data_IF_892078033381
#
_entry.id   IF_892078033381
#
_cell.length_a   1.000
_cell.length_b   1.000
_cell.length_c   1.000
_cell.angle_alpha   90.00
_cell.angle_beta   90.00
_cell.angle_gamma   90.00
#
_symmetry.space_group_name_H-M   'P 1'
#
loop_
_entity.id
_entity.type
_entity.pdbx_description
1 polymer ?
#
# COMPACT_ATOMS: atom_id res chain seq x y z
N UNK A 1 -19.15 -4.55 -10.71
CA UNK A 1 -18.68 -6.07 -11.54
C UNK A 1 -17.44 -6.27 -11.19
N UNK A 2 -17.60 -7.69 -10.85
CA UNK A 2 -16.60 -8.50 -10.64
C UNK A 2 -15.26 -8.28 -11.46
N UNK A 3 -13.91 -8.19 -11.53
CA UNK A 3 -13.13 -7.67 -12.28
C UNK A 3 -11.95 -8.67 -11.98
N UNK A 4 -11.27 -9.52 -12.22
CA UNK A 4 -10.44 -10.48 -12.33
C UNK A 4 -9.03 -10.65 -13.01
N UNK A 5 -7.71 -10.24 -12.96
CA UNK A 5 -6.84 -10.17 -13.52
C UNK A 5 -5.76 -11.51 -13.04
N UNK A 6 -5.21 -12.51 -14.17
CA UNK A 6 -4.48 -13.16 -13.76
C UNK A 6 -3.50 -12.97 -14.72
N UNK A 7 -2.19 -13.81 -14.60
CA UNK A 7 -1.06 -14.28 -15.48
C UNK A 7 -1.00 -15.70 -15.66
N UNK A 8 -1.71 -16.24 -16.09
CA UNK A 8 -1.61 -17.84 -16.29
C UNK A 8 -0.30 -18.20 -17.62
N UNK A 9 0.09 -18.96 -17.00
CA UNK A 9 1.18 -20.15 -18.15
C UNK A 9 0.68 -20.03 -19.07
N UNK A 10 1.50 -19.93 -20.56
CA UNK A 10 1.26 -20.34 -22.28
C UNK A 10 0.25 -21.84 -22.23
N UNK A 11 1.20 -22.21 -21.29
CA UNK A 11 0.07 -24.13 -21.41
C UNK A 11 -1.29 -24.19 -20.93
N UNK A 12 -1.43 -23.12 -19.77
CA UNK A 12 -2.41 -23.00 -19.04
C UNK A 12 -3.78 -22.22 -20.15
N UNK A 13 -3.17 -21.59 -20.86
CA UNK A 13 -3.42 -20.56 -21.97
C UNK A 13 -4.50 -20.94 -22.52
N UNK A 14 -3.34 -22.22 -23.31
CA UNK A 14 -3.60 -22.92 -24.45
C UNK A 14 -4.80 -23.66 -23.96
N UNK A 15 -4.82 -24.78 -23.01
CA UNK A 15 -5.86 -25.54 -22.32
C UNK A 15 -7.58 -24.78 -22.03
N UNK A 16 -7.24 -23.58 -21.50
CA UNK A 16 -8.64 -22.56 -21.79
C UNK A 16 -8.95 -22.59 -23.18
N UNK A 17 -8.46 -22.04 -24.31
CA UNK A 17 -8.69 -21.62 -25.57
C UNK A 17 -9.13 -22.74 -25.97
N UNK A 18 -8.67 -23.90 -26.09
CA UNK A 18 -9.46 -25.27 -26.27
C UNK A 18 -10.45 -26.02 -25.93
N UNK A 19 -10.84 -25.39 -24.39
CA UNK A 19 -12.07 -25.89 -23.60
C UNK A 19 -12.83 -24.83 -24.05
N UNK A 20 -12.86 -23.35 -24.58
CA UNK A 20 -13.84 -22.78 -24.71
C UNK A 20 -13.67 -22.15 -26.28
N UNK A 21 -13.05 -22.78 -27.05
CA UNK A 21 -13.13 -22.43 -28.51
C UNK A 21 -13.81 -21.56 -28.95
N UNK A 22 -15.72 -22.59 -28.84
CA UNK A 22 -16.54 -21.62 -29.76
C UNK A 22 -17.41 -20.94 -29.34
N UNK A 23 -16.86 -20.00 -27.92
CA UNK A 23 -16.83 -18.62 -27.21
C UNK A 23 -15.73 -17.39 -27.81
N UNK A 24 -14.84 -17.72 -28.70
CA UNK A 24 -13.65 -16.89 -29.10
C UNK A 24 -15.16 -16.09 -30.22
N UNK A 25 -14.55 -15.03 -30.31
CA UNK A 25 -15.26 -13.15 -30.24
C UNK A 25 -14.33 -12.42 -31.18
N UNK A 26 -14.51 -11.42 -32.03
CA UNK A 26 -13.52 -10.22 -32.32
C UNK A 26 -13.29 -8.95 -31.39
N UNK A 27 -12.13 -9.11 -31.18
CA UNK A 27 -11.84 -7.62 -30.41
C UNK A 27 -11.29 -6.89 -31.37
N UNK A 28 -11.62 -5.46 -31.31
CA UNK A 28 -11.38 -4.12 -31.59
C UNK A 28 -9.78 -3.48 -31.19
N UNK A 29 -9.36 -4.38 -29.95
CA UNK A 29 -8.40 -3.61 -29.32
C UNK A 29 -7.00 -4.37 -29.88
N UNK A 30 -6.32 -4.01 -30.62
CA UNK A 30 -4.87 -4.56 -30.92
C UNK A 30 -3.73 -5.42 -29.92
N UNK A 31 -4.10 -5.24 -28.55
CA UNK A 31 -3.38 -5.32 -27.76
C UNK A 31 -4.00 -7.03 -26.92
N UNK A 32 -4.92 -7.11 -27.43
CA UNK A 32 -6.01 -8.52 -27.03
C UNK A 32 -5.81 -9.12 -28.22
N UNK A 33 -5.22 -10.57 -27.83
CA UNK A 33 -4.50 -11.88 -28.51
C UNK A 33 -5.66 -12.48 -28.58
N UNK A 34 -7.06 -12.74 -27.68
CA UNK A 34 -8.10 -13.29 -27.75
C UNK A 34 -8.92 -12.73 -27.01
N UNK A 35 -10.32 -12.95 -27.20
CA UNK A 35 -11.05 -12.33 -26.56
C UNK A 35 -12.27 -13.42 -26.75
N UNK A 36 -13.14 -13.74 -25.42
CA UNK A 36 -13.79 -14.44 -25.28
C UNK A 36 -15.74 -13.79 -24.61
N UNK A 37 -16.51 -14.27 -25.41
CA UNK A 37 -17.46 -14.36 -24.22
C UNK A 37 -18.38 -15.40 -24.00
N UNK A 38 -18.34 -15.05 -22.80
CA UNK A 38 -18.73 -16.69 -21.88
C UNK A 38 -20.12 -16.40 -21.16
N UNK A 39 -21.14 -17.08 -20.60
CA UNK A 39 -22.30 -16.92 -19.98
C UNK A 39 -21.84 -15.87 -18.35
N UNK A 40 -22.80 -14.80 -18.72
CA UNK A 40 -22.21 -13.45 -17.54
C UNK A 40 -20.52 -13.23 -17.00
N UNK A 41 -19.56 -13.51 -18.57
CA UNK A 41 -18.52 -12.79 -18.03
C UNK A 41 -17.74 -13.10 -19.57
N UNK A 42 -17.30 -11.77 -19.86
CA UNK A 42 -15.68 -11.81 -20.71
C UNK A 42 -14.54 -11.77 -20.40
N UNK A 43 -13.81 -12.79 -20.91
CA UNK A 43 -12.61 -13.17 -20.92
C UNK A 43 -11.32 -11.99 -22.17
N UNK A 44 -10.42 -11.50 -21.75
CA UNK A 44 -9.82 -10.66 -22.41
C UNK A 44 -8.57 -11.13 -22.33
N UNK A 45 -7.62 -12.18 -23.27
CA UNK A 45 -6.23 -12.57 -23.05
C UNK A 45 -5.54 -11.69 -24.15
N UNK A 46 -4.29 -11.24 -23.12
CA UNK A 46 -3.68 -10.24 -23.97
C UNK A 46 -2.32 -10.77 -24.38
N UNK A 47 -1.56 -9.55 -25.30
CA UNK A 47 -0.20 -10.15 -26.28
C UNK A 47 0.69 -10.25 -24.71
N UNK A 48 0.54 -9.46 -23.89
CA UNK A 48 1.71 -9.88 -22.78
C UNK A 48 1.63 -10.81 -21.76
N UNK A 49 0.39 -12.03 -21.85
CA UNK A 49 -0.27 -13.15 -21.55
C UNK A 49 -1.05 -12.96 -20.40
N UNK A 50 -1.56 -11.81 -20.05
CA UNK A 50 -2.32 -11.00 -18.78
C UNK A 50 -3.43 -11.52 -19.68
N UNK A 51 -4.52 -12.34 -18.64
CA UNK A 51 -5.92 -12.36 -18.88
C UNK A 51 -6.73 -11.52 -17.76
N UNK A 52 -7.45 -10.93 -18.48
CA UNK A 52 -8.57 -10.28 -17.62
C UNK A 52 -9.77 -10.99 -18.04
N UNK A 53 -10.79 -11.22 -16.83
CA UNK A 53 -11.72 -11.72 -16.50
C UNK A 53 -12.68 -10.74 -16.00
N UNK A 54 -14.24 -10.15 -16.40
CA UNK A 54 -15.00 -9.35 -16.42
C UNK A 54 -16.39 -9.61 -16.24
N UNK A 55 -17.31 -9.67 -15.14
CA UNK A 55 -18.72 -10.26 -15.14
C UNK A 55 -19.27 -11.13 -14.10
N UNK A 56 -20.28 -10.87 -13.55
CA UNK A 56 -20.54 -12.03 -12.30
C UNK A 56 -20.18 -13.21 -12.30
N UNK A 57 -19.74 -13.96 -13.58
CA UNK A 57 -19.24 -15.01 -13.97
C UNK A 57 -17.88 -15.45 -14.08
N UNK A 58 -17.09 -14.50 -13.55
CA UNK A 58 -15.75 -14.08 -13.45
C UNK A 58 -14.54 -15.26 -13.42
N UNK A 59 -15.12 -15.20 -11.62
CA UNK A 59 -14.58 -16.47 -10.43
C UNK A 59 -14.48 -17.96 -11.24
N UNK A 60 -16.11 -18.14 -11.31
CA UNK A 60 -15.99 -19.76 -12.46
C UNK A 60 -15.11 -19.64 -13.74
N UNK A 61 -14.77 -18.95 -13.99
CA UNK A 61 -13.78 -18.85 -14.81
C UNK A 61 -12.52 -18.90 -15.00
N UNK A 62 -12.25 -17.73 -13.72
CA UNK A 62 -10.35 -18.09 -13.10
C UNK A 62 -9.69 -19.19 -12.44
N UNK A 63 -11.22 -19.70 -12.27
CA UNK A 63 -10.63 -20.89 -11.42
C UNK A 63 -10.26 -22.13 -12.15
N UNK A 64 -10.19 -21.46 -13.79
CA UNK A 64 -9.65 -23.05 -14.46
C UNK A 64 -8.48 -22.61 -14.67
N UNK A 65 -8.04 -21.20 -14.42
CA UNK A 65 -6.16 -21.07 -14.25
C UNK A 65 -5.27 -21.22 -12.64
N UNK A 66 -6.56 -21.83 -12.31
CA UNK A 66 -6.11 -22.16 -10.92
C UNK A 66 -6.43 -20.91 -9.90
N UNK A 67 -6.88 -20.25 -10.08
CA UNK A 67 -7.91 -18.74 -8.80
C UNK A 67 -8.87 -19.28 -8.16
N UNK A 68 -8.55 -19.24 -6.70
CA UNK A 68 -9.47 -20.34 -6.05
C UNK A 68 -10.57 -19.20 -5.14
N UNK A 69 -11.59 -18.36 -4.72
CA UNK A 69 -12.51 -17.68 -4.52
C UNK A 69 -11.80 -17.63 -3.05
N UNK A 70 -11.54 -16.25 -2.30
CA UNK A 70 -10.54 -15.82 -0.94
C UNK A 70 -9.54 -16.39 -0.72
N UNK A 71 -8.59 -16.88 -2.40
CA UNK A 71 -7.31 -17.01 -2.37
C UNK A 71 -6.51 -15.29 -1.96
N UNK A 72 -7.03 -14.38 -2.59
CA UNK A 72 -6.57 -12.96 -2.60
C UNK A 72 -5.76 -12.95 -0.97
N UNK A 73 -6.29 -13.81 0.22
CA UNK A 73 -5.66 -13.60 1.17
C UNK A 73 -5.31 -15.18 2.10
N UNK A 74 -4.89 -15.76 0.83
CA UNK A 74 -4.75 -17.66 1.82
C UNK A 74 -3.26 -17.79 2.07
N UNK A 75 -2.32 -16.66 1.73
CA UNK A 75 -1.01 -16.90 2.28
C UNK A 75 -0.71 -16.09 3.51
N UNK A 76 -1.92 -16.00 4.05
CA UNK A 76 -1.58 -15.42 5.86
C UNK A 76 -2.61 -16.68 6.76
N UNK A 77 -2.05 -18.25 6.41
CA UNK A 77 -2.16 -18.62 7.23
C UNK A 77 -1.51 -19.02 8.47
N UNK A 78 -0.87 -17.99 9.32
CA UNK A 78 0.17 -18.34 10.30
C UNK A 78 0.04 -16.96 10.99
N UNK A 79 0.97 -17.09 12.27
CA UNK A 79 1.02 -16.00 12.89
C UNK A 79 1.80 -14.58 12.20
N UNK A 80 1.71 -13.47 11.51
CA UNK A 80 2.18 -12.48 10.59
C UNK A 80 2.16 -11.20 11.07
N UNK A 81 3.99 -10.78 10.90
CA UNK A 81 3.93 -8.87 11.27
C UNK A 81 3.64 -8.65 9.48
N UNK A 82 3.14 -8.05 9.01
CA UNK A 82 2.53 -7.34 7.66
C UNK A 82 3.12 -5.47 8.49
N UNK A 83 3.48 -4.91 7.21
CA UNK A 83 4.20 -3.38 7.33
C UNK A 83 3.62 -2.63 6.31
N UNK A 84 3.40 -1.35 6.40
CA UNK A 84 3.23 -0.51 5.35
C UNK A 84 3.70 0.74 5.65
N UNK A 85 3.74 1.42 4.65
CA UNK A 85 3.61 3.53 4.59
C UNK A 85 3.49 4.15 4.04
N UNK A 86 2.04 5.10 4.72
CA UNK A 86 1.53 6.09 3.72
C UNK A 86 2.38 7.39 4.27
N UNK A 87 2.11 8.16 3.11
CA UNK A 87 2.38 9.67 2.58
C UNK A 87 3.82 9.85 2.25
N UNK A 88 4.52 8.86 1.71
CA UNK A 88 5.52 8.51 0.97
C UNK A 88 5.40 9.62 -0.57
N UNK A 89 3.99 9.72 -1.33
CA UNK A 89 3.67 10.65 -2.48
C UNK A 89 3.03 11.69 -2.33
N UNK A 90 2.85 12.12 -1.07
CA UNK A 90 2.46 13.19 -0.43
C UNK A 90 3.84 14.11 -0.40
N UNK A 91 3.32 15.77 -0.89
CA UNK A 91 4.18 16.83 -0.42
C UNK A 91 3.97 17.16 1.21
N UNK A 92 2.69 17.58 1.33
CA UNK A 92 2.24 17.59 2.88
C UNK A 92 2.15 16.59 3.51
N UNK A 93 2.62 16.69 4.56
CA UNK A 93 2.14 15.60 6.05
C UNK A 93 3.79 14.44 6.04
N UNK A 94 3.98 13.91 6.94
CA UNK A 94 4.80 13.21 7.42
C UNK A 94 4.99 11.80 6.56
N UNK A 95 5.89 10.89 7.28
CA UNK A 95 5.77 9.47 6.91
C UNK A 95 5.07 8.70 7.71
N UNK A 96 3.68 8.17 7.75
CA UNK A 96 3.40 7.17 8.48
C UNK A 96 3.73 5.70 7.98
N UNK A 97 4.48 5.19 9.18
CA UNK A 97 4.35 3.54 9.57
C UNK A 97 4.32 2.54 10.55
N UNK A 98 3.48 1.46 9.81
CA UNK A 98 2.90 0.86 10.76
C UNK A 98 3.23 -0.61 10.70
N UNK A 99 3.86 -1.16 11.66
CA UNK A 99 3.78 -2.65 11.59
C UNK A 99 2.61 -3.37 12.53
N UNK A 100 2.44 -4.40 11.71
CA UNK A 100 0.72 -5.03 13.05
C UNK A 100 0.83 -6.76 12.88
N UNK A 101 0.52 -6.90 13.63
CA UNK A 101 0.54 -8.27 14.17
C UNK A 101 -0.62 -9.10 13.92
N UNK A 102 -1.17 -10.05 12.96
CA UNK A 102 -2.12 -10.75 13.18
C UNK A 102 -2.03 -12.13 12.40
N UNK A 103 -2.66 -12.95 13.86
CA UNK A 103 -2.97 -14.32 13.81
C UNK A 103 -4.59 -15.12 13.21
N UNK A 104 -4.28 -16.04 12.59
CA UNK A 104 -5.61 -16.77 11.74
C UNK A 104 -6.91 -16.68 12.55
N UNK A 105 -6.53 -16.65 13.87
CA UNK A 105 -8.50 -16.56 14.46
C UNK A 105 -8.94 -15.16 14.52
N UNK A 106 -8.19 -14.14 14.11
CA UNK A 106 -8.23 -12.76 13.81
C UNK A 106 -8.63 -12.81 12.31
N UNK A 107 -8.82 -13.83 12.02
CA UNK A 107 -9.18 -13.60 10.31
C UNK A 107 -10.38 -13.21 9.79
N UNK A 108 -11.66 -13.69 11.05
CA UNK A 108 -13.04 -13.62 10.35
C UNK A 108 -13.40 -12.01 10.73
N UNK A 109 -12.65 -11.78 11.91
CA UNK A 109 -13.24 -10.40 12.68
C UNK A 109 -12.54 -9.28 11.56
N UNK A 110 -11.47 -9.74 10.61
CA UNK A 110 -11.03 -8.65 9.82
C UNK A 110 -11.59 -8.63 8.76
N UNK A 111 -12.29 -9.79 8.22
CA UNK A 111 -12.79 -10.02 6.77
C UNK A 111 -14.31 -8.96 6.98
N UNK A 112 -14.64 -9.56 8.17
CA UNK A 112 -16.22 -8.64 8.83
C UNK A 112 -15.82 -7.57 8.79
N UNK A 113 -15.06 -6.75 9.43
CA UNK A 113 -14.47 -5.44 9.26
C UNK A 113 -14.39 -4.86 8.18
N UNK A 114 -13.82 -5.67 7.08
CA UNK A 114 -13.75 -5.19 5.40
C UNK A 114 -12.22 -4.69 5.37
N UNK A 115 -11.46 -5.29 5.92
CA UNK A 115 -10.26 -4.60 6.14
C UNK A 115 -9.72 -5.73 4.82
N UNK A 116 -10.40 -6.83 4.03
CA UNK A 116 -9.80 -7.04 3.16
C UNK A 116 -9.59 -6.81 1.86
N UNK A 117 -10.40 -5.89 1.35
CA UNK A 117 -10.68 -5.15 0.77
C UNK A 117 -10.29 -3.45 0.73
N UNK A 118 -9.16 -3.24 1.56
CA UNK A 118 -8.44 -1.98 2.43
C UNK A 118 -8.46 -1.08 0.68
N UNK A 119 -7.98 -1.21 -0.56
CA UNK A 119 -7.64 -0.37 -1.65
C UNK A 119 -8.99 -0.09 -2.13
N UNK A 120 -10.18 -0.09 -1.72
CA UNK A 120 -11.84 0.25 -2.32
C UNK A 120 -12.03 1.02 -1.07
N UNK A 121 -11.37 0.96 0.36
CA UNK A 121 -11.69 1.93 1.29
C UNK A 121 -11.47 3.84 0.91
N UNK A 122 -12.71 4.01 1.26
CA UNK A 122 -12.98 5.24 1.44
C UNK A 122 -11.95 5.95 2.28
N UNK A 123 -11.66 7.69 2.63
CA UNK A 123 -10.89 8.21 4.24
C UNK A 123 -11.85 7.97 5.03
N UNK A 124 -13.41 8.11 4.71
CA UNK A 124 -14.33 8.07 5.76
C UNK A 124 -14.38 6.76 6.59
N UNK A 125 -14.34 5.90 5.70
CA UNK A 125 -14.69 4.47 6.42
C UNK A 125 -12.84 3.67 6.93
N UNK A 126 -11.97 3.93 6.62
CA UNK A 126 -10.70 4.12 7.24
C UNK A 126 -10.64 4.75 8.59
N UNK A 127 -11.03 5.96 8.54
CA UNK A 127 -11.33 6.67 10.14
C UNK A 127 -12.55 5.89 11.09
N UNK A 128 -13.63 5.25 10.52
CA UNK A 128 -14.30 4.32 11.16
C UNK A 128 -13.79 3.50 11.56
N UNK A 129 -13.17 2.26 11.07
CA UNK A 129 -12.58 1.26 11.23
C UNK A 129 -10.91 1.01 12.07
N UNK A 130 -10.22 2.02 11.83
CA UNK A 130 -8.49 2.46 12.19
C UNK A 130 -9.00 2.33 13.84
N UNK A 131 -9.73 3.21 14.60
CA UNK A 131 -9.85 2.83 16.25
C UNK A 131 -9.99 1.64 16.23
N UNK A 132 -10.85 0.64 15.80
CA UNK A 132 -11.41 -0.76 16.24
C UNK A 132 -9.87 -1.24 16.26
N UNK A 133 -9.47 -1.40 15.00
CA UNK A 133 -7.99 -2.24 14.55
C UNK A 133 -7.03 -1.75 15.59
N UNK A 134 -7.01 -0.45 15.97
CA UNK A 134 -5.71 -0.09 16.74
C UNK A 134 -6.20 -0.51 18.96
N UNK A 135 -7.11 -0.65 19.02
CA UNK A 135 -8.03 -1.27 19.83
C UNK A 135 -7.52 -2.83 19.97
N UNK A 136 -7.68 -3.57 18.89
CA UNK A 136 -8.27 -5.25 19.06
C UNK A 136 -6.78 -5.82 18.16
N UNK A 137 -6.11 -5.55 17.34
CA UNK A 137 -4.84 -5.84 16.65
C UNK A 137 -3.60 -5.05 17.61
N UNK A 138 -2.18 -5.62 17.75
CA UNK A 138 -1.33 -5.42 18.37
C UNK A 138 -0.02 -5.01 17.05
N UNK A 139 0.11 -3.44 17.42
CA UNK A 139 0.56 -2.86 16.27
C UNK A 139 1.51 -2.07 16.82
N UNK A 140 2.64 -1.27 16.01
CA UNK A 140 3.55 -0.01 16.25
C UNK A 140 3.48 0.94 15.36
N UNK A 141 3.14 1.78 15.63
CA UNK A 141 2.69 3.17 14.71
C UNK A 141 3.86 4.07 14.99
N UNK A 142 4.91 4.60 13.49
CA UNK A 142 5.66 5.37 14.05
C UNK A 142 5.38 6.81 12.53
N UNK A 143 5.41 7.90 13.41
CA UNK A 143 4.87 9.03 12.53
C UNK A 143 6.33 9.99 12.44
N UNK A 144 6.54 9.71 11.41
CA UNK A 144 8.34 10.91 10.98
C UNK A 144 7.61 12.79 10.41
N UNK A 145 7.14 13.12 11.38
CA UNK A 145 6.85 14.67 11.20
C UNK A 145 8.25 15.18 9.55
N UNK A 146 7.22 16.34 9.18
CA UNK A 146 8.10 16.43 7.57
C UNK A 146 9.28 17.13 8.51
N UNK A 147 9.11 18.28 9.50
CA UNK A 147 10.71 18.93 9.49
C UNK A 147 11.56 18.07 9.89
N UNK A 148 11.04 16.79 10.89
CA UNK A 148 11.99 15.76 10.88
C UNK A 148 12.90 14.87 9.84
N UNK A 149 11.60 15.04 8.96
CA UNK A 149 11.80 13.95 7.49
C UNK A 149 13.01 15.31 6.96
N UNK A 150 12.93 16.50 7.02
CA UNK A 150 13.54 17.15 5.90
C UNK A 150 15.28 17.40 6.69
N UNK A 151 15.24 17.38 8.00
CA UNK A 151 16.50 17.41 9.10
C UNK A 151 17.26 15.94 8.43
N UNK A 152 16.70 15.24 8.37
CA UNK A 152 18.05 13.79 8.20
C UNK A 152 18.05 13.44 6.95
N UNK A 153 16.77 13.59 5.86
CA UNK A 153 17.14 13.59 4.22
C UNK A 153 18.33 14.60 4.10
N UNK A 154 18.91 13.83 2.83
CA UNK A 154 20.41 14.46 2.13
C UNK A 154 21.34 14.33 3.04
N UNK A 155 21.39 14.25 4.44
CA UNK A 155 22.60 14.17 5.65
C UNK A 155 22.37 12.40 6.18
N UNK A 156 21.81 11.95 6.44
CA UNK A 156 22.02 10.82 7.10
C UNK A 156 20.82 9.60 6.03
N UNK A 157 19.89 10.28 5.52
CA UNK A 157 19.03 9.44 4.74
C UNK A 157 18.45 10.35 3.11
N UNK A 158 18.58 9.02 2.47
CA UNK A 158 17.49 9.89 1.37
C UNK A 158 16.36 9.05 1.63
N UNK A 159 15.25 9.23 0.53
CA UNK A 159 13.87 8.75 0.38
C UNK A 159 13.57 7.49 0.65
N UNK A 160 14.99 6.62 0.21
CA UNK A 160 14.52 5.57 -0.04
C UNK A 160 14.74 4.53 1.42
N UNK A 161 15.93 4.97 1.69
CA UNK A 161 16.61 4.21 3.20
C UNK A 161 15.86 5.11 4.73
N UNK A 162 15.50 6.27 4.56
CA UNK A 162 14.00 6.60 5.76
C UNK A 162 13.09 5.77 5.96
N UNK A 163 12.73 5.18 4.85
CA UNK A 163 11.54 4.34 5.18
C UNK A 163 12.08 2.45 5.58
N UNK A 164 13.61 1.91 4.72
CA UNK A 164 13.94 0.79 5.77
C UNK A 164 13.85 1.29 6.96
N UNK A 165 14.59 2.53 7.35
CA UNK A 165 14.83 2.70 8.74
C UNK A 165 13.35 2.25 9.76
N UNK A 166 12.82 3.43 9.38
CA UNK A 166 11.06 3.07 9.83
C UNK A 166 10.26 2.14 10.06
N UNK A 167 10.44 1.38 8.96
CA UNK A 167 9.86 0.00 8.85
C UNK A 167 10.52 -1.23 9.79
N UNK A 168 12.11 -0.63 10.00
CA UNK A 168 13.16 -1.92 10.22
C UNK A 168 12.76 -1.34 11.98
N UNK A 169 12.17 -0.09 12.20
CA UNK A 169 12.10 0.18 13.27
C UNK A 169 10.57 -0.15 14.09
N UNK A 170 9.46 0.04 13.85
CA UNK A 170 7.75 -0.66 13.28
C UNK A 170 8.26 -1.75 13.87
N UNK A 171 8.95 -2.90 13.35
CA UNK A 171 9.00 -4.10 13.68
C UNK A 171 9.81 -4.47 14.74
N UNK A 172 10.82 -3.66 15.40
CA UNK A 172 11.63 -4.16 16.09
C UNK A 172 11.06 -3.61 17.14
N UNK A 173 10.51 -2.36 17.34
CA UNK A 173 9.47 -1.90 18.54
C UNK A 173 8.13 -3.24 18.64
N UNK A 174 8.40 -3.62 17.83
CA UNK A 174 6.84 -4.92 17.75
C UNK A 174 7.10 -5.86 18.33
N UNK A 175 8.64 -6.56 17.47
CA UNK A 175 8.98 -7.45 18.46
C UNK A 175 9.93 -7.48 19.72
N UNK A 176 10.10 -6.34 20.19
CA UNK A 176 10.05 -5.98 21.99
C UNK A 176 8.98 -6.69 22.76
N UNK A 177 7.79 -6.09 22.41
CA UNK A 177 6.45 -6.75 22.74
C UNK A 177 6.73 -8.05 23.14
N UNK A 178 7.60 -9.06 22.93
CA UNK A 178 7.35 -10.08 22.71
C UNK A 178 6.57 -11.17 22.18
N UNK A 179 6.41 -10.78 20.86
CA UNK A 179 5.70 -11.29 20.17
C UNK A 179 6.46 -11.67 19.24
N UNK A 180 6.06 -13.05 18.57
CA UNK A 180 6.45 -14.48 17.86
C UNK A 180 6.04 -14.54 16.44
N UNK A 181 6.14 -13.80 15.35
CA UNK A 181 5.88 -13.84 13.98
C UNK A 181 6.43 -15.24 13.48
N UNK A 182 5.76 -15.87 12.93
CA UNK A 182 5.88 -16.76 11.67
C UNK A 182 6.70 -16.39 10.44
N UNK A 183 6.13 -14.97 10.15
CA UNK A 183 6.41 -14.58 9.15
C UNK A 183 6.89 -13.26 9.07
N UNK A 184 7.24 -12.52 8.55
CA UNK A 184 7.53 -10.54 8.48
C UNK A 184 7.32 -10.38 7.10
N UNK A 185 5.92 -9.51 6.64
CA UNK A 185 5.69 -8.96 5.34
C UNK A 185 6.15 -7.55 5.36
N UNK A 186 6.86 -7.03 4.26
CA UNK A 186 6.68 -5.49 4.07
C UNK A 186 6.07 -5.37 2.64
N UNK A 187 5.01 -4.56 2.53
CA UNK A 187 4.52 -4.14 1.31
C UNK A 187 6.04 -3.01 0.22
N UNK A 188 6.36 -3.75 -0.94
CA UNK A 188 7.35 -3.61 -1.47
C UNK A 188 7.56 -2.19 -1.69
N UNK A 189 8.58 -1.48 -1.70
CA UNK A 189 9.04 -0.02 -1.85
C UNK A 189 9.91 0.19 -2.47
N UNK A 190 11.26 -0.88 -2.69
CA UNK A 190 12.55 -1.21 -3.46
C UNK A 190 12.96 -2.17 -3.16
N UNK A 191 13.99 -2.93 -4.01
CA UNK A 191 13.86 -3.72 -4.34
C UNK A 191 14.87 -4.29 -2.71
N UNK A 192 14.72 -5.69 -2.64
CA UNK A 192 15.28 -6.37 -1.71
C UNK A 192 16.83 -6.53 -1.33
N UNK A 193 17.72 -5.93 -2.52
CA UNK A 193 19.33 -5.49 -2.50
C UNK A 193 19.47 -4.66 -1.98
N UNK A 194 18.59 -3.53 -2.59
CA UNK A 194 18.45 -2.22 -1.63
C UNK A 194 17.76 -1.78 -0.24
N UNK A 195 16.98 -2.76 0.02
CA UNK A 195 16.27 -2.72 1.66
C UNK A 195 17.81 -2.77 2.66
N UNK A 196 18.28 -4.42 1.97
CA UNK A 196 19.24 -5.03 2.69
C UNK A 196 20.85 -4.14 2.85
N UNK A 197 20.91 -3.71 1.70
CA UNK A 197 22.31 -2.53 2.17
C UNK A 197 21.90 -1.29 2.79
N UNK A 198 20.62 -0.46 3.02
CA UNK A 198 20.24 0.35 3.85
C UNK A 198 19.70 -0.29 5.56
N UNK A 199 19.45 -1.25 5.60
CA UNK A 199 19.19 -1.95 6.92
C UNK A 199 20.89 -2.30 7.23
N UNK A 200 22.11 -2.66 7.02
CA UNK A 200 23.09 -3.02 7.14
C UNK A 200 23.42 -1.84 8.05
N UNK A 201 22.68 -0.42 7.44
CA UNK A 201 23.49 0.64 8.39
C UNK A 201 22.96 0.78 9.87
N UNK A 202 21.75 -0.16 9.74
CA UNK A 202 20.80 0.19 10.97
C UNK A 202 21.41 -0.27 12.71
N UNK A 203 20.95 0.26 13.50
CA UNK A 203 21.85 0.04 14.98
C UNK A 203 20.78 -1.31 15.42
N UNK A 204 19.41 -1.03 15.09
CA UNK A 204 18.25 -1.94 15.46
C UNK A 204 18.21 -3.31 14.79
N UNK A 205 18.29 -4.49 15.73
CA UNK A 205 18.79 -5.93 14.81
C UNK A 205 17.74 -7.09 15.16
N UNK A 206 17.03 -7.70 14.24
CA UNK A 206 16.38 -8.90 14.60
C UNK A 206 16.86 -10.28 13.71
N UNK A 207 16.53 -10.85 14.11
CA UNK A 207 16.89 -12.45 13.30
C UNK A 207 15.90 -12.88 12.55
N UNK A 208 14.40 -12.51 12.52
CA UNK A 208 13.35 -13.14 11.42
C UNK A 208 13.83 -12.96 10.05
N UNK A 209 13.65 -13.51 9.35
CA UNK A 209 13.62 -13.35 7.80
C UNK A 209 12.77 -11.92 7.23
N UNK A 210 12.67 -10.80 6.26
CA UNK A 210 11.59 -10.02 6.19
C UNK A 210 11.84 -10.85 4.66
N UNK A 211 10.43 -10.52 4.17
CA UNK A 211 9.83 -10.96 2.58
C UNK A 211 9.37 -9.24 1.83
N UNK A 212 9.72 -8.91 1.45
CA UNK A 212 9.26 -7.72 0.24
C UNK A 212 8.28 -8.01 -0.84
N UNK A 213 7.09 -8.04 -0.75
CA UNK A 213 6.55 -8.36 -1.54
C UNK A 213 5.63 -6.77 -1.92
N UNK A 214 5.36 -7.35 -3.37
CA UNK A 214 4.38 -5.97 -3.91
C UNK A 214 3.26 -6.36 -3.73
N UNK A 215 2.57 -5.18 -3.50
CA UNK A 215 1.18 -5.32 -3.35
C UNK A 215 0.22 -6.44 -2.52
N UNK A 216 1.19 -6.20 -1.15
CA UNK A 216 0.93 -7.29 -0.23
C UNK A 216 0.02 -6.84 0.72
N UNK A 217 -0.64 -5.63 0.27
CA UNK A 217 -1.82 -5.08 0.98
C UNK A 217 -3.06 -5.95 0.73
N UNK A 218 -3.25 -6.35 -0.49
CA UNK A 218 -3.73 -7.52 -1.08
C UNK A 218 -3.95 -9.00 -0.89
N UNK A 219 -2.86 -9.35 -0.46
CA UNK A 219 -2.69 -10.83 0.18
C UNK A 219 -2.35 -11.14 1.53
N UNK A 220 -1.95 -9.65 2.72
CA UNK A 220 -2.38 -10.51 3.74
C UNK A 220 -3.15 -9.48 4.69
N UNK A 221 -3.43 -9.52 5.43
CA UNK A 221 -4.33 -9.36 6.05
C UNK A 221 -3.46 -8.14 7.50
N UNK A 222 -2.52 -8.73 8.06
CA UNK A 222 -1.28 -8.17 8.69
C UNK A 222 -1.38 -6.37 8.04
N UNK A 223 -0.51 -6.68 6.39
CA UNK A 223 -0.03 -5.47 5.69
C UNK A 223 -1.20 -4.87 5.53
N UNK A 224 -2.72 -5.24 5.25
CA UNK A 224 -3.88 -4.39 5.12
C UNK A 224 -4.45 -3.59 6.30
N UNK A 225 -4.09 -4.04 7.26
CA UNK A 225 -4.49 -3.20 8.42
C UNK A 225 -3.20 -2.17 8.75
N UNK A 226 -2.11 -2.55 8.76
CA UNK A 226 -1.26 -1.76 8.70
C UNK A 226 -1.25 -0.55 7.91
N UNK A 227 -1.70 -0.70 6.27
CA UNK A 227 -2.10 0.07 5.55
C UNK A 227 -3.38 1.46 5.98
N UNK A 228 -4.02 0.34 6.91
CA UNK A 228 -5.39 1.24 7.25
C UNK A 228 -4.58 2.35 8.64
N UNK A 229 -4.18 1.86 9.50
CA UNK A 229 -3.56 2.12 10.34
C UNK A 229 -2.81 3.80 9.93
N UNK A 230 -2.01 3.15 9.07
CA UNK A 230 -0.89 4.39 8.86
C UNK A 230 -1.53 5.11 7.98
N UNK A 231 -3.05 5.18 7.08
CA UNK A 231 -3.62 5.91 6.29
C UNK A 231 -4.49 7.16 7.08
N UNK A 232 -4.80 6.19 8.41
CA UNK A 232 -5.76 7.11 9.61
C UNK A 232 -4.63 8.36 10.21
N UNK A 233 -3.83 7.62 10.99
CA UNK A 233 -2.36 8.42 11.48
C UNK A 233 -1.77 9.58 10.30
N UNK A 234 -1.60 9.50 9.11
CA UNK A 234 -1.19 10.47 7.93
C UNK A 234 -2.24 11.38 7.84
N UNK A 235 -3.47 11.15 7.18
CA UNK A 235 -4.98 11.77 7.33
C UNK A 235 -5.21 12.59 8.93
N UNK A 236 -4.73 12.48 10.02
CA UNK A 236 -4.50 12.95 11.21
C UNK A 236 -3.53 13.91 11.37
N UNK A 237 -2.34 13.70 10.84
CA UNK A 237 -0.54 14.13 10.99
C UNK A 237 -1.58 15.43 9.87
N UNK A 238 -2.06 15.43 8.82
CA UNK A 238 -2.53 16.75 7.75
C UNK A 238 -3.27 17.51 8.19
N UNK A 239 -4.52 16.92 9.25
CA UNK A 239 -5.40 17.89 9.70
C UNK A 239 -4.74 19.00 11.12
N UNK A 240 -4.32 18.40 11.39
CA UNK A 240 -3.35 18.87 12.83
C UNK A 240 -2.28 20.02 12.17
N UNK A 241 -1.38 19.70 11.23
CA UNK A 241 -0.42 20.26 10.85
C UNK A 241 -1.45 21.50 10.11
N UNK A 242 -2.96 20.90 9.11
CA UNK A 242 -2.89 22.08 8.60
C UNK A 242 -3.94 22.88 9.57
N UNK A 243 -4.51 22.35 10.96
CA UNK A 243 -5.29 23.25 11.76
C UNK A 243 -4.34 24.45 12.40
N UNK A 244 -3.00 23.82 12.63
CA UNK A 244 -2.02 24.88 13.49
C UNK A 244 -1.87 25.70 12.36
N UNK A 245 -1.25 25.83 10.92
CA UNK A 245 -1.44 26.86 10.16
C UNK A 245 -2.69 27.95 9.67
N UNK A 246 -3.73 27.01 9.37
CA UNK A 246 -5.34 27.74 9.60
C UNK A 246 -5.26 27.82 7.69
N UNK A 247 -4.85 26.34 7.37
CA UNK A 247 -4.92 25.54 6.10
C UNK A 247 -5.27 24.35 5.83
N UNK A 248 -6.30 24.09 4.67
CA UNK A 248 -6.92 22.79 5.01
C UNK A 248 -5.39 21.99 3.84
N UNK A 249 -4.48 21.07 3.87
CA UNK A 249 -3.35 20.41 3.39
C UNK A 249 -3.74 19.79 2.79
N UNK A 250 -4.18 19.60 1.46
CA UNK A 250 -3.90 18.58 0.59
C UNK A 250 -3.06 17.19 0.43
N UNK A 251 -3.56 16.25 0.72
CA UNK A 251 -2.65 14.71 0.02
C UNK A 251 -2.14 14.27 -1.24
N UNK A 252 -1.61 14.08 -1.61
CA UNK A 252 -0.80 14.37 -2.89
C UNK A 252 0.46 15.38 -3.23
N UNK A 253 0.98 15.31 -4.59
CA UNK A 253 1.66 15.96 -4.79
C UNK A 253 1.36 16.97 -6.11
N UNK A 254 0.18 17.18 -6.55
CA UNK A 254 -0.62 17.53 -7.77
C UNK A 254 -0.59 19.38 -7.52
N UNK A 255 -1.56 20.06 -8.20
CA UNK A 255 -1.83 21.30 -8.04
C UNK A 255 -2.67 21.96 -7.00
N UNK A 256 -3.06 21.35 -6.47
CA UNK A 256 -3.99 21.39 -5.40
C UNK A 256 -2.76 21.73 -4.14
N UNK A 257 -1.76 21.17 -4.28
CA UNK A 257 -0.63 21.02 -3.12
C UNK A 257 0.36 22.28 -3.69
N UNK A 258 0.80 22.57 -4.76
CA UNK A 258 1.13 23.31 -5.53
C UNK A 258 0.23 25.06 -5.06
N UNK A 259 -0.99 25.15 -4.92
CA UNK A 259 -1.27 26.13 -4.58
C UNK A 259 -1.62 27.06 -2.85
N UNK A 260 -1.45 25.85 -2.01
CA UNK A 260 -1.65 25.96 -0.91
C UNK A 260 -0.37 25.76 -0.45
N UNK A 261 0.99 25.23 -1.07
CA UNK A 261 2.43 26.08 -0.86
C UNK A 261 2.78 27.14 -0.78
N UNK A 262 1.94 27.77 -2.41
CA UNK A 262 2.26 29.45 -2.46
C UNK A 262 1.70 30.06 -1.35
N UNK A 263 0.83 29.80 -1.35
CA UNK A 263 -0.17 30.84 -0.04
C UNK A 263 0.93 30.53 1.70
N UNK A 264 1.31 29.13 1.76
CA UNK A 264 1.78 28.99 3.24
C UNK A 264 3.20 29.72 2.69
N UNK A 265 4.11 29.76 2.02
CA UNK A 265 5.07 30.32 1.80
C UNK A 265 5.17 31.56 2.08
N UNK A 266 3.77 32.42 1.28
CA UNK A 266 3.78 33.78 1.19
C UNK A 266 3.46 34.25 2.60
N UNK A 267 2.79 33.84 3.46
CA UNK A 267 2.12 33.70 4.62
C UNK A 267 3.32 33.61 6.51
N UNK A 268 3.91 32.54 5.84
CA UNK A 268 4.86 31.85 7.10
C UNK A 268 6.26 31.65 6.62
N UNK A 269 6.42 31.73 5.05
CA UNK A 269 7.98 31.77 4.63
C UNK A 269 8.09 30.16 4.65
N UNK A 270 9.77 29.84 4.39
CA UNK A 270 10.16 28.58 4.70
C UNK A 270 10.06 27.72 5.44
N UNK A 271 9.97 28.48 6.94
CA UNK A 271 9.65 27.81 7.90
C UNK A 271 8.28 26.83 7.94
N UNK A 272 7.54 27.72 7.65
CA UNK A 272 5.84 27.52 7.49
C UNK A 272 6.15 26.07 6.50
N UNK A 273 6.49 26.26 5.60
CA UNK A 273 6.81 24.94 4.62
C UNK A 273 7.52 23.54 5.02
N UNK A 274 8.26 24.12 6.14
CA UNK A 274 9.42 22.83 6.26
C UNK A 274 8.86 22.23 7.75
N UNK A 275 7.56 23.01 8.49
CA UNK A 275 6.89 22.54 9.35
C UNK A 275 5.54 21.81 8.81
N UNK A 276 5.09 21.87 7.65
CA UNK A 276 4.10 20.90 7.34
C UNK A 276 4.46 20.09 5.95
N UNK A 277 5.32 20.71 5.13
CA UNK A 277 6.03 19.71 3.59
C UNK A 277 7.58 19.02 3.84
N UNK A 278 7.65 18.09 3.12
CA UNK A 278 8.73 17.29 2.77
C UNK A 278 9.28 18.46 1.67
N UNK A 279 10.70 18.82 1.81
CA UNK A 279 11.01 20.20 0.80
C UNK A 279 11.61 19.50 -0.41
N UNK A 280 12.00 18.47 0.05
CA UNK A 280 12.51 17.70 -1.68
C UNK A 280 11.80 17.83 -2.80
N UNK A 281 10.38 18.20 -2.57
CA UNK A 281 9.68 17.72 -3.35
C UNK A 281 9.63 19.16 -4.20
N UNK A 282 9.16 18.63 -5.55
CA UNK A 282 9.31 20.12 -6.77
C UNK A 282 8.26 20.84 -6.93
N UNK A 283 7.21 20.54 -5.63
CA UNK A 283 6.23 21.57 -5.08
C UNK A 283 6.83 22.80 -4.42
N UNK A 284 8.06 22.63 -4.03
CA UNK A 284 8.47 23.97 -3.19
C UNK A 284 9.30 24.77 -4.11
N UNK A 285 9.81 24.31 -4.99
CA UNK A 285 10.49 25.11 -6.12
C UNK A 285 9.19 26.09 -6.84
N UNK A 286 8.43 24.81 -7.16
CA UNK A 286 7.25 25.75 -7.58
C UNK A 286 6.47 27.06 -6.93
N UNK A 287 6.46 27.30 -5.71
CA UNK A 287 5.75 28.06 -4.89
C UNK A 287 6.74 29.16 -4.72
N UNK A 288 8.12 28.39 -4.97
CA UNK A 288 9.15 30.26 -5.18
C UNK A 288 8.37 30.49 -6.59
N UNK A 289 8.51 30.05 -7.17
CA UNK A 289 8.04 30.97 -8.26
C UNK A 289 6.80 31.32 -8.78
N UNK A 290 5.94 31.62 -7.62
CA UNK A 290 4.45 31.98 -7.88
C UNK A 290 4.36 33.03 -6.62
#
# INVERSE_FOLDING_TARGET
MASITLTPSEKKIQAFLEHYQTSLAPSKNPYIRYFLRLPQATVSIYTSGKVLLQGEGAEKYASFFGYQVGEENSGQNLPLIGTDVVGNGSYFGGLAVVASFVTPDQHDFLRKLGVGDSKTLTDQKIRQIAPILKEKIQHQALLLSPSKYNEVIGDRYNAVSVKVALHNQAIYLLLQKGIQPEKIVIDAFTSAKNYDKYLAQEANRFSNPISLEEKAEGKYLAVAVSSIIARDLFLENLENLGRELGYQLPSGAGTASDKVASQILQAYGMQGLNFCAKLHFKNTEKAKKC
#
